data_IF_214547568480
#
_entry.id   IF_214547568480
#
_cell.length_a   1.000
_cell.length_b   1.000
_cell.length_c   1.000
_cell.angle_alpha   90.00
_cell.angle_beta   90.00
_cell.angle_gamma   90.00
#
_symmetry.space_group_name_H-M   'P 1'
#
loop_
_entity.id
_entity.type
_entity.pdbx_description
1 polymer ?
#
# COMPACT_ATOMS: atom_id res chain seq x y z
N UNK A 1 12.73 6.66 -7.23
CA UNK A 1 11.81 7.00 -6.04
C UNK A 1 10.73 6.75 -6.49
N UNK A 2 9.94 5.97 -5.71
CA UNK A 2 8.24 5.91 -5.78
C UNK A 2 7.81 6.43 -4.44
N UNK A 3 6.95 6.95 -4.02
CA UNK A 3 6.15 7.80 -2.76
C UNK A 3 4.92 6.71 -3.09
N UNK A 4 5.09 5.92 -1.43
CA UNK A 4 4.38 4.44 -1.71
C UNK A 4 3.19 4.70 -0.15
N UNK A 5 2.13 4.50 -0.56
CA UNK A 5 1.16 4.51 0.93
C UNK A 5 1.01 2.75 1.12
N UNK A 6 1.06 2.09 2.51
CA UNK A 6 1.14 1.25 2.96
C UNK A 6 -0.27 1.30 3.64
N UNK A 7 -0.73 0.64 2.92
CA UNK A 7 -2.29 0.02 3.48
C UNK A 7 -2.76 -1.43 4.53
N UNK A 8 -2.63 -1.20 5.43
CA UNK A 8 -2.60 -2.55 6.60
C UNK A 8 -1.07 -2.33 7.26
N UNK A 9 -0.86 -0.91 7.62
CA UNK A 9 0.52 -0.63 8.33
C UNK A 9 0.54 -1.36 9.67
N UNK A 10 1.66 -2.08 10.13
CA UNK A 10 1.42 -2.24 11.69
C UNK A 10 2.97 -2.22 12.27
N UNK A 11 2.95 -2.28 13.55
CA UNK A 11 3.87 -2.00 14.11
C UNK A 11 4.77 -3.52 14.99
N UNK A 12 4.56 -4.65 14.06
CA UNK A 12 4.75 -6.03 14.66
C UNK A 12 5.62 -6.34 13.23
N UNK A 13 6.97 -6.78 14.15
CA UNK A 13 8.01 -6.95 13.19
C UNK A 13 7.51 -8.49 12.03
N UNK A 14 6.50 -8.93 12.60
CA UNK A 14 6.08 -9.80 12.11
C UNK A 14 5.38 -10.26 10.50
N UNK A 15 5.00 -9.08 10.67
CA UNK A 15 3.73 -8.70 9.65
C UNK A 15 4.68 -8.10 8.53
N UNK A 16 4.15 -8.75 6.99
CA UNK A 16 4.59 -8.14 6.21
C UNK A 16 4.61 -6.88 5.82
N UNK A 17 3.41 -6.50 6.14
CA UNK A 17 3.50 -4.66 5.79
C UNK A 17 4.70 -3.94 6.87
N UNK A 18 5.62 -4.79 7.73
CA UNK A 18 6.41 -4.35 8.96
C UNK A 18 7.29 -4.17 7.46
N UNK A 19 7.76 -5.25 7.44
CA UNK A 19 8.92 -5.85 6.08
C UNK A 19 8.55 -4.84 4.67
N UNK A 20 8.09 -4.32 3.85
CA UNK A 20 7.61 -4.09 3.45
C UNK A 20 7.97 -2.42 3.43
N UNK A 21 7.67 -1.73 4.73
CA UNK A 21 7.75 -0.56 5.03
C UNK A 21 9.42 -0.20 5.22
N UNK A 22 10.14 -1.34 6.31
CA UNK A 22 11.63 -1.52 5.89
C UNK A 22 12.13 -1.75 4.57
N UNK A 23 11.64 -2.31 3.96
CA UNK A 23 12.62 -2.72 2.13
C UNK A 23 12.47 -1.68 1.34
N UNK A 24 11.03 -0.76 1.50
CA UNK A 24 10.88 0.50 0.81
C UNK A 24 12.01 1.69 1.11
N UNK A 25 12.59 1.41 2.35
CA UNK A 25 12.90 2.58 3.12
C UNK A 25 14.78 2.19 2.37
N UNK A 26 14.85 0.90 2.68
CA UNK A 26 16.23 0.49 2.24
C UNK A 26 16.40 0.84 0.89
N UNK A 27 15.50 0.89 -0.16
CA UNK A 27 15.32 0.91 -1.82
C UNK A 27 15.47 2.69 -1.69
N UNK A 28 15.20 2.89 -0.50
CA UNK A 28 14.96 4.68 -1.06
C UNK A 28 14.22 5.32 -1.27
N UNK A 29 13.15 4.62 -0.98
CA UNK A 29 11.38 4.88 -1.50
C UNK A 29 10.83 5.78 -0.58
N UNK A 30 10.15 7.14 -0.51
CA UNK A 30 8.89 7.06 0.60
C UNK A 30 8.42 6.87 0.65
N UNK A 31 7.72 6.77 2.79
CA UNK A 31 6.31 5.81 2.63
C UNK A 31 5.34 6.68 3.53
N UNK A 32 4.06 6.40 2.98
CA UNK A 32 2.87 6.79 4.11
C UNK A 32 2.71 5.36 4.55
N UNK A 33 2.16 5.52 5.72
CA UNK A 33 1.27 4.66 6.48
C UNK A 33 -0.32 4.56 7.19
N UNK A 34 -0.55 3.50 6.96
CA UNK A 34 -2.29 4.07 6.79
C UNK A 34 -2.31 2.71 7.86
N UNK A 35 -2.70 2.34 9.09
CA UNK A 35 -3.43 1.02 9.55
C UNK A 35 -3.89 1.51 11.00
N UNK A 36 -4.44 0.56 11.59
CA UNK A 36 -5.79 0.15 12.87
C UNK A 36 -5.21 1.14 13.88
N UNK A 37 -3.72 1.21 14.48
CA UNK A 37 -3.41 1.63 15.43
C UNK A 37 -2.69 2.58 15.17
N UNK A 38 -2.52 3.74 16.13
CA UNK A 38 -1.40 5.04 16.29
C UNK A 38 -0.17 4.75 16.50
N UNK A 39 0.78 4.55 15.92
CA UNK A 39 2.35 4.05 16.46
C UNK A 39 3.49 4.74 15.64
N UNK A 40 4.65 4.38 15.56
CA UNK A 40 5.29 4.41 14.79
C UNK A 40 6.65 3.71 14.56
N UNK A 41 7.22 3.73 13.32
CA UNK A 41 7.74 2.15 12.59
C UNK A 41 8.67 3.23 11.82
N UNK A 42 10.03 3.13 12.31
CA UNK A 42 11.40 3.57 11.36
C UNK A 42 11.49 5.60 11.01
N UNK A 43 10.81 5.75 12.00
CA UNK A 43 10.56 7.39 12.32
C UNK A 43 9.48 7.76 11.56
N UNK A 44 8.56 7.35 11.20
CA UNK A 44 7.20 7.44 10.70
C UNK A 44 6.19 7.01 11.14
N UNK A 45 5.15 8.01 11.06
CA UNK A 45 3.69 7.57 12.06
C UNK A 45 2.84 7.11 11.17
N UNK A 46 2.18 5.61 11.70
CA UNK A 46 1.57 5.42 11.61
C UNK A 46 0.01 5.87 11.62
N UNK A 47 -0.70 6.34 10.37
CA UNK A 47 -1.37 6.95 10.48
C UNK A 47 -3.08 6.27 10.68
N UNK A 48 -4.03 6.58 11.39
CA UNK A 48 -5.42 5.82 11.81
C UNK A 48 -6.44 6.43 10.96
N UNK A 49 -6.21 7.92 10.30
CA UNK A 49 -7.27 8.98 9.72
C UNK A 49 -6.96 8.46 8.38
N UNK A 50 -7.74 8.69 7.24
CA UNK A 50 -7.51 8.76 5.87
C UNK A 50 -7.64 9.93 5.46
N UNK A 51 -5.91 10.51 5.16
CA UNK A 51 -5.69 11.85 5.22
C UNK A 51 -6.03 11.76 3.67
N UNK A 52 -5.43 12.89 2.79
CA UNK A 52 -4.90 13.21 1.51
C UNK A 52 -3.67 13.17 1.25
N UNK A 53 -3.19 11.85 1.03
CA UNK A 53 -1.99 11.68 0.56
C UNK A 53 -1.63 12.15 -1.02
N UNK A 54 -0.74 13.25 -1.29
CA UNK A 54 -0.28 14.20 -2.60
C UNK A 54 0.81 13.19 -3.16
N UNK A 55 1.21 12.70 -4.51
CA UNK A 55 2.07 12.56 -5.14
C UNK A 55 2.11 10.84 -4.75
N UNK A 56 1.59 10.14 -4.81
CA UNK A 56 1.23 8.89 -4.77
C UNK A 56 1.82 8.09 -6.31
N UNK A 57 2.41 7.08 -6.08
CA UNK A 57 3.00 6.35 -7.02
C UNK A 57 2.19 5.16 -7.11
N UNK A 58 2.42 4.64 -6.05
CA UNK A 58 1.90 3.44 -5.63
C UNK A 58 1.31 3.45 -4.04
N UNK A 59 0.14 2.63 -3.87
CA UNK A 59 -0.32 1.90 -2.89
C UNK A 59 -0.25 0.45 -2.77
N UNK A 60 0.33 -0.47 -1.91
CA UNK A 60 0.09 -1.51 -1.24
C UNK A 60 -0.99 -1.88 -0.70
N UNK A 61 -1.41 -2.70 -0.92
CA UNK A 61 -2.42 -3.83 -0.12
C UNK A 61 -1.86 -4.40 1.14
N UNK A 62 -2.54 -4.80 2.34
CA UNK A 62 -2.11 -5.59 3.13
C UNK A 62 -3.04 -5.73 3.99
N UNK A 63 -4.43 -5.28 3.51
CA UNK A 63 -5.56 -5.82 4.05
C UNK A 63 -6.25 -6.62 3.12
N UNK A 64 -7.31 -7.71 3.56
CA UNK A 64 -7.65 -8.84 2.65
C UNK A 64 -8.87 -7.85 2.04
N UNK A 65 -9.48 -8.64 1.14
CA UNK A 65 -10.44 -8.24 -0.25
C UNK A 65 -11.64 -8.12 1.15
N UNK A 66 -12.38 -8.97 1.80
CA UNK A 66 -13.07 -8.41 2.40
C UNK A 66 -13.52 -6.99 3.57
N UNK A 67 -12.12 -6.88 3.74
CA UNK A 67 -12.14 -5.14 4.07
C UNK A 67 -11.75 -4.08 3.52
N UNK A 68 -11.64 -4.30 2.56
CA UNK A 68 -11.21 -3.34 1.22
C UNK A 68 -12.57 -2.32 0.75
N UNK A 69 -13.82 -2.69 0.41
CA UNK A 69 -14.73 -2.14 0.05
C UNK A 69 -14.87 -0.78 0.40
N UNK A 70 -14.26 -0.59 2.21
CA UNK A 70 -14.28 0.77 2.46
C UNK A 70 -13.23 1.58 2.31
N UNK A 71 -12.45 1.29 1.57
CA UNK A 71 -11.20 1.83 1.25
C UNK A 71 -11.43 2.44 -0.03
N UNK A 72 -12.60 1.88 -1.15
CA UNK A 72 -11.97 2.03 -2.52
C UNK A 72 -12.41 3.53 -2.99
N UNK A 73 -13.16 4.10 -2.47
CA UNK A 73 -13.49 5.34 -3.19
C UNK A 73 -12.57 6.46 -2.14
N UNK A 74 -11.92 5.68 -1.39
CA UNK A 74 -10.61 6.72 -0.52
C UNK A 74 -9.19 6.52 -1.60
N UNK A 75 -9.18 5.30 -2.00
CA UNK A 75 -7.54 5.24 -2.94
C UNK A 75 -8.05 5.68 -4.05
N UNK A 76 -9.36 5.30 -4.78
CA UNK A 76 -9.24 6.03 -6.29
C UNK A 76 -8.98 7.55 -5.92
N UNK A 77 -9.74 8.31 -4.91
CA UNK A 77 -9.56 9.93 -5.01
C UNK A 77 -8.14 10.04 -4.54
N UNK A 78 -6.95 9.20 -4.11
CA UNK A 78 -5.76 9.70 -4.27
C UNK A 78 -4.82 9.73 -5.28
N UNK A 79 -5.68 8.95 -6.41
CA UNK A 79 -5.31 9.17 -7.71
C UNK A 79 -3.71 8.26 -7.88
N UNK A 80 -3.42 7.30 -7.07
CA UNK A 80 -2.31 6.59 -7.10
C UNK A 80 -1.92 6.35 -9.17
N UNK A 81 -0.67 5.84 -9.42
CA UNK A 81 -0.61 4.77 -10.27
C UNK A 81 -0.48 4.20 -10.48
N UNK A 82 -0.06 3.13 -9.59
CA UNK A 82 -0.29 2.39 -9.17
C UNK A 82 -1.25 1.38 -8.18
N UNK A 83 -2.08 0.23 -7.83
CA UNK A 83 -2.22 -0.42 -6.89
C UNK A 83 -1.37 -1.68 -7.19
N UNK A 84 -0.52 -2.24 -5.89
CA UNK A 84 0.18 -3.62 -5.96
C UNK A 84 -1.04 -4.11 -4.80
N UNK A 85 -1.78 -5.34 -5.36
CA UNK A 85 -2.03 -6.33 -4.46
C UNK A 85 -1.36 -7.65 -3.65
N UNK A 86 -0.99 -7.75 -3.09
CA UNK A 86 0.29 -8.93 -2.05
C UNK A 86 -0.53 -9.93 -1.83
N UNK A 87 -0.10 -11.23 -1.70
CA UNK A 87 -0.85 -12.34 -1.64
C UNK A 87 -1.68 -12.43 -0.86
N UNK A 88 -2.43 -12.56 -1.11
CA UNK A 88 -3.93 -12.83 -0.08
C UNK A 88 -4.80 -11.89 -0.06
N UNK A 89 -4.72 -10.95 -0.43
CA UNK A 89 -5.37 -9.30 -0.77
C UNK A 89 -6.12 -8.82 -2.60
N UNK A 90 -5.48 -10.13 -3.59
CA UNK A 90 -6.15 -9.90 -4.45
C UNK A 90 -8.17 -9.74 -4.41
N UNK A 91 -8.35 -8.98 -5.52
CA UNK A 91 -9.74 -8.51 -5.44
C UNK A 91 -10.19 -7.84 -6.67
N UNK A 92 -10.85 -8.76 -7.65
CA UNK A 92 -11.25 -8.74 -8.91
C UNK A 92 -12.24 -7.81 -8.98
N UNK A 93 -12.78 -7.14 -7.90
CA UNK A 93 -13.93 -5.98 -7.97
C UNK A 93 -13.27 -4.96 -7.72
N UNK A 94 -12.17 -4.51 -7.20
CA UNK A 94 -11.53 -3.69 -6.74
C UNK A 94 -10.71 -3.14 -8.09
N UNK A 95 -10.13 -4.43 -8.55
CA UNK A 95 -9.01 -4.63 -10.13
C UNK A 95 -10.21 -3.98 -10.98
N UNK A 96 -11.48 -4.17 -11.25
CA UNK A 96 -12.05 -3.75 -12.37
C UNK A 96 -12.43 -2.49 -11.80
N UNK A 97 -13.00 -1.73 -10.88
CA UNK A 97 -13.11 -0.58 -10.50
C UNK A 97 -11.72 0.48 -10.75
N UNK A 98 -10.83 0.27 -10.04
CA UNK A 98 -9.57 0.89 -10.54
C UNK A 98 -9.36 1.16 -12.42
N UNK A 99 -9.51 -0.41 -12.74
CA UNK A 99 -9.45 -0.51 -14.60
C UNK A 99 -10.47 0.65 -14.71
N UNK A 100 -11.50 0.69 -14.58
CA UNK A 100 -12.62 1.91 -15.22
C UNK A 100 -11.88 3.43 -14.75
N UNK A 101 -11.20 3.69 -13.38
CA UNK A 101 -10.74 4.99 -12.99
C UNK A 101 -9.24 5.07 -13.32
N UNK A 102 -8.93 4.35 -14.47
CA UNK A 102 -7.38 4.90 -14.95
C UNK A 102 -6.35 4.69 -14.54
N UNK A 103 -6.59 3.70 -13.49
CA UNK A 103 -5.71 3.30 -12.37
C UNK A 103 -4.85 1.66 -12.46
N UNK A 104 -3.63 1.83 -12.75
CA UNK A 104 -2.93 0.53 -13.24
C UNK A 104 -3.07 -0.27 -12.10
N UNK A 105 -2.94 -1.79 -11.87
CA UNK A 105 -2.37 -2.55 -10.76
C UNK A 105 -1.93 -3.87 -11.22
N UNK A 106 -1.53 -4.60 -10.06
CA UNK A 106 -0.77 -6.01 -10.43
C UNK A 106 -0.95 -6.42 -8.66
N UNK A 107 -0.59 -8.03 -9.10
CA UNK A 107 -0.98 -8.55 -8.33
C UNK A 107 0.33 -9.35 -8.46
N UNK A 108 1.18 -8.76 -6.98
CA UNK A 108 2.49 -9.03 -7.01
C UNK A 108 2.98 -9.19 -5.57
N UNK A 109 4.52 -9.36 -5.24
CA UNK A 109 4.74 -9.72 -3.62
C UNK A 109 5.49 -8.32 -3.85
N UNK A 110 4.91 -7.00 -3.03
CA UNK A 110 6.15 -5.92 -3.17
C UNK A 110 7.38 -6.48 -2.80
N UNK A 111 7.53 -7.13 -1.48
CA UNK A 111 9.26 -7.96 -1.32
C UNK A 111 9.72 -8.37 -2.34
N UNK A 112 9.56 -8.91 -3.10
CA UNK A 112 9.72 -9.62 -4.40
C UNK A 112 10.05 -8.71 -5.59
N UNK A 113 9.00 -7.85 -5.94
CA UNK A 113 9.39 -6.58 -6.54
C UNK A 113 10.67 -5.78 -6.35
N UNK A 114 11.06 -5.66 -4.82
CA UNK A 114 12.08 -4.85 -4.63
C UNK A 114 13.32 -5.75 -4.58
N UNK A 115 13.30 -6.41 -4.39
CA UNK A 115 14.56 -7.83 -4.62
C UNK A 115 14.80 -8.38 -5.57
N UNK A 116 14.21 -8.09 -7.14
CA UNK A 116 14.51 -8.38 -8.37
C UNK A 116 14.30 -7.38 -9.02
N UNK A 117 14.46 -6.15 -8.28
CA UNK A 117 14.54 -4.55 -9.11
C UNK A 117 13.48 -4.55 -9.91
N UNK A 118 12.11 -4.56 -10.02
CA UNK A 118 11.19 -4.88 -10.45
C UNK A 118 10.00 -3.48 -9.66
N UNK A 119 10.61 -3.32 -8.65
CA UNK A 119 9.37 -2.58 -8.11
C UNK A 119 9.30 -0.74 -8.82
#
# INVERSE_FOLDING_TARGET
MKKTLIIGASNNPERYSYKAAERLLHHGHEIELLGLRNDEIFGRKIDTERKIYTDLDTVTMYIGPQRQPDYYDYIISLKPKRVVFNPGTENSDFEELLTENGIEFEEACTLVLLQTGQY
#
